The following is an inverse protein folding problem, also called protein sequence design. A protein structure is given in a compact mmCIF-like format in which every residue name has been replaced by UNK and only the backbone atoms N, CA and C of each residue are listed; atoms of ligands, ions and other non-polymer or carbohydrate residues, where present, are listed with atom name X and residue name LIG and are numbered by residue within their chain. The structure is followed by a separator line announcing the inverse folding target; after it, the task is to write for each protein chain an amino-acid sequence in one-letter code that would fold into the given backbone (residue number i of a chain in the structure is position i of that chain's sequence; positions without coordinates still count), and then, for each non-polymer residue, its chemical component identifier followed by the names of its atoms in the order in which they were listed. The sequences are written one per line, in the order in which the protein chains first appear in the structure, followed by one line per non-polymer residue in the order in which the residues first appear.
data_IF_062555992125
#
_entry.id   IF_062555992125
#
_cell.length_a   1.000
_cell.length_b   1.000
_cell.length_c   1.000
_cell.angle_alpha   90.00
_cell.angle_beta   90.00
_cell.angle_gamma   90.00
#
_symmetry.space_group_name_H-M   'P 1'
#
loop_
_entity.id
_entity.type
_entity.pdbx_description
1 polymer ?
#
# COMPACT_ATOMS: atom_id res chain seq x y z
N UNK A 1 -4.09 -5.24 -4.76
CA UNK A 1 -4.16 -4.03 -3.78
C UNK A 1 -4.55 -2.90 -4.95
N UNK A 2 -3.86 -2.41 -6.03
CA UNK A 2 -3.98 -1.04 -6.58
C UNK A 2 -5.58 -1.44 -6.68
N UNK A 3 -5.82 -2.51 -7.09
CA UNK A 3 -7.65 -2.21 -7.22
C UNK A 3 -8.63 -2.02 -6.50
N UNK A 4 -8.17 -2.73 -4.92
CA UNK A 4 -8.91 -2.75 -3.99
C UNK A 4 -8.41 -1.31 -3.28
N UNK A 5 -7.50 -0.27 -3.47
CA UNK A 5 -7.56 0.78 -3.09
C UNK A 5 -8.07 1.82 -3.96
N UNK A 6 -8.30 1.49 -5.06
CA UNK A 6 -9.66 2.37 -6.08
C UNK A 6 -10.54 2.23 -4.95
N UNK A 7 -11.17 0.90 -5.05
CA UNK A 7 -12.45 0.65 -4.88
C UNK A 7 -12.68 0.52 -3.74
N UNK A 8 -11.98 1.02 -2.23
CA UNK A 8 -12.18 0.96 -0.95
C UNK A 8 -12.15 2.74 -0.80
N UNK A 9 -11.02 3.29 -1.31
CA UNK A 9 -10.80 4.41 -0.74
C UNK A 9 -11.18 5.36 -2.23
N UNK A 10 -11.02 4.88 -2.92
CA UNK A 10 -11.46 6.20 -4.48
C UNK A 10 -10.26 6.67 -4.67
N UNK A 11 -8.92 6.34 -4.93
CA UNK A 11 -7.55 6.59 -4.86
C UNK A 11 -6.94 5.91 -6.08
N UNK A 12 -6.59 6.75 -7.30
CA UNK A 12 -6.01 6.14 -8.02
C UNK A 12 -4.28 6.04 -8.10
N UNK A 13 -3.60 4.82 -8.37
CA UNK A 13 -2.34 4.30 -8.08
C UNK A 13 -1.61 4.01 -9.27
N UNK A 14 -0.78 4.12 -9.16
CA UNK A 14 0.70 3.84 -9.93
C UNK A 14 0.85 2.64 -9.57
N UNK A 15 1.43 1.88 -10.25
CA UNK A 15 2.35 0.62 -9.94
C UNK A 15 3.72 0.89 -10.77
N UNK A 16 4.60 0.72 -9.76
CA UNK A 16 6.47 1.42 -10.07
C UNK A 16 6.30 0.09 -9.82
N UNK A 17 7.70 -0.28 -10.57
CA UNK A 17 8.02 -1.63 -11.07
C UNK A 17 9.83 -1.83 -9.79
N UNK A 18 9.58 -2.55 -8.86
CA UNK A 18 10.26 -2.54 -7.45
C UNK A 18 11.77 -3.81 -7.88
N UNK A 19 12.01 -4.10 -6.91
CA UNK A 19 13.26 -5.29 -6.77
C UNK A 19 12.58 -6.60 -6.61
N UNK A 20 12.99 -7.84 -7.13
CA UNK A 20 12.76 -9.16 -7.22
C UNK A 20 11.87 -9.59 -5.60
N UNK A 21 10.97 -9.76 -5.63
CA UNK A 21 10.18 -10.19 -4.40
C UNK A 21 9.33 -9.10 -3.16
N UNK A 22 9.83 -7.87 -3.94
CA UNK A 22 9.59 -6.34 -3.43
C UNK A 22 7.89 -6.06 -3.27
N UNK A 23 7.75 -6.14 -2.12
CA UNK A 23 6.22 -5.04 -2.13
C UNK A 23 6.24 -4.51 -1.27
N UNK A 24 6.00 -2.88 -1.40
CA UNK A 24 5.88 -1.61 -0.67
C UNK A 24 4.79 -0.39 -1.06
N UNK A 25 3.71 -0.12 -0.11
CA UNK A 25 2.84 0.77 -0.46
C UNK A 25 3.29 2.51 0.30
N UNK A 26 3.46 3.08 -0.88
CA UNK A 26 4.03 4.62 -0.48
C UNK A 26 2.71 5.26 -0.46
N UNK A 27 2.41 6.41 0.29
CA UNK A 27 1.87 7.63 0.01
C UNK A 27 2.99 8.75 0.00
N UNK A 28 2.82 9.42 -1.28
CA UNK A 28 3.89 10.62 -1.54
C UNK A 28 4.89 10.03 -1.40
N UNK A 29 5.67 10.12 0.19
CA UNK A 29 6.72 10.27 0.50
C UNK A 29 7.23 8.97 1.67
N UNK A 30 5.77 8.68 2.20
CA UNK A 30 5.68 8.03 3.57
C UNK A 30 5.63 6.72 2.86
N UNK A 31 6.42 5.82 3.18
CA UNK A 31 6.31 3.95 2.96
C UNK A 31 5.12 3.69 4.22
N UNK A 32 4.06 3.19 4.06
CA UNK A 32 3.07 2.96 4.44
C UNK A 32 2.59 1.14 4.83
N UNK A 33 3.20 0.52 3.98
CA UNK A 33 3.39 -0.90 4.22
C UNK A 33 4.25 -1.06 3.58
N UNK A 34 4.75 -2.65 3.76
CA UNK A 34 6.16 -3.43 3.23
C UNK A 34 5.45 -5.33 3.69
N UNK A 35 5.96 -5.50 2.63
CA UNK A 35 5.72 -7.28 2.56
C UNK A 35 7.35 -7.46 3.88
N UNK A 36 6.79 -8.65 4.96
CA UNK A 36 7.50 -8.90 5.95
C UNK A 36 8.46 -9.91 5.84
N UNK A 37 9.17 -10.51 6.56
CA UNK A 37 9.65 -12.02 6.21
C UNK A 37 8.41 -13.20 6.52
N UNK A 38 7.61 -12.72 6.96
CA UNK A 38 6.34 -14.06 6.77
C UNK A 38 5.59 -13.55 5.80
N UNK A 39 5.80 -12.76 5.01
CA UNK A 39 4.86 -12.41 3.74
C UNK A 39 4.22 -11.08 3.81
N UNK A 40 3.22 -11.40 2.94
CA UNK A 40 2.55 -10.01 2.52
C UNK A 40 1.19 -9.77 3.96
N UNK A 41 1.68 -7.85 4.08
CA UNK A 41 0.60 -7.38 4.71
C UNK A 41 -0.80 -7.75 4.73
N UNK A 42 -2.16 -8.18 5.61
CA UNK A 42 -2.87 -8.63 5.14
C UNK A 42 -3.38 -7.30 4.49
N UNK A 43 -4.39 -7.13 3.92
CA UNK A 43 -5.58 -6.34 3.12
C UNK A 43 -5.79 -4.87 4.23
N UNK A 44 -6.59 -5.67 5.25
CA UNK A 44 -7.41 -4.54 5.76
C UNK A 44 -6.21 -3.73 6.82
N UNK A 45 -5.16 -4.26 7.02
CA UNK A 45 -3.55 -3.33 7.47
C UNK A 45 -3.36 -2.54 6.50
N UNK A 46 -2.99 -2.75 5.12
CA UNK A 46 -2.89 -1.28 4.21
C UNK A 46 -3.77 -0.82 4.03
N UNK A 47 -5.20 -1.09 3.99
CA UNK A 47 -6.47 -0.18 3.91
C UNK A 47 -6.07 1.47 4.99
N UNK A 48 -6.16 0.68 6.42
CA UNK A 48 -6.05 1.43 7.63
C UNK A 48 -4.54 2.26 7.39
N UNK A 49 -3.58 1.68 6.97
CA UNK A 49 -2.36 2.41 6.83
C UNK A 49 -2.21 3.25 5.68
N UNK A 50 -2.74 3.59 4.77
CA UNK A 50 -3.10 4.08 3.83
C UNK A 50 -4.10 5.38 3.90
N UNK A 51 -5.29 5.28 4.70
CA UNK A 51 -6.22 5.74 5.28
C UNK A 51 -5.36 6.89 6.28
N UNK A 52 -4.86 6.12 7.12
CA UNK A 52 -3.97 7.16 8.10
C UNK A 52 -3.31 8.30 7.82
N UNK A 53 -2.36 7.67 6.34
CA UNK A 53 -1.56 8.35 5.88
C UNK A 53 -1.71 9.90 5.13
N UNK A 54 -3.16 9.19 4.60
CA UNK A 54 -3.83 10.81 3.74
C UNK A 54 -4.85 11.85 4.70
N UNK A 55 -4.84 11.63 5.93
CA UNK A 55 -4.89 12.45 6.95
C UNK A 55 -4.04 13.45 7.41
N UNK A 56 -2.55 12.72 7.17
CA UNK A 56 -1.72 13.65 7.69
C UNK A 56 -1.52 14.95 7.21
#
# INVERSE_FOLDING_TARGET
MAELLKQELGIETDLIQGEAGEFTVWVDKDQVAQKGWLGFPSDKKVLEAVRAALTK
#
